data_IF_927202589423
#
_entry.id   IF_927202589423
#
_cell.length_a   1.000
_cell.length_b   1.000
_cell.length_c   1.000
_cell.angle_alpha   90.00
_cell.angle_beta   90.00
_cell.angle_gamma   90.00
#
_symmetry.space_group_name_H-M   'P 1'
#
loop_
_entity.id
_entity.type
_entity.pdbx_description
1 polymer ?
#
# COMPACT_ATOMS: atom_id res chain seq x y z
N UNK A 1 11.44 4.14 15.66
CA UNK A 1 10.32 5.12 15.01
C UNK A 1 11.49 6.36 15.08
N UNK A 2 11.62 7.35 14.11
CA UNK A 2 12.37 8.15 14.12
C UNK A 2 11.58 9.77 14.10
N UNK A 3 11.60 10.24 14.60
CA UNK A 3 10.91 11.72 15.14
C UNK A 3 12.06 12.47 14.50
N UNK A 4 11.57 14.20 14.00
CA UNK A 4 12.14 15.52 13.70
C UNK A 4 11.29 16.07 14.88
N UNK A 5 12.17 16.81 15.79
CA UNK A 5 10.95 17.10 16.62
C UNK A 5 11.96 18.70 17.49
N UNK A 6 11.12 19.72 17.81
CA UNK A 6 11.55 20.95 18.54
C UNK A 6 11.40 21.05 19.77
N UNK A 7 12.54 20.76 20.82
CA UNK A 7 11.98 21.04 22.07
C UNK A 7 11.92 22.22 22.32
N UNK A 8 11.00 22.43 23.29
CA UNK A 8 10.86 24.06 23.64
C UNK A 8 10.74 23.80 25.19
N UNK A 9 11.29 25.18 26.11
CA UNK A 9 10.93 24.85 27.70
C UNK A 9 10.05 26.11 27.93
N UNK A 10 9.05 25.65 28.63
CA UNK A 10 7.66 25.96 29.14
C UNK A 10 8.09 26.56 30.18
N UNK A 11 7.71 27.78 30.99
CA UNK A 11 7.38 28.18 32.39
C UNK A 11 6.49 28.58 33.19
N UNK A 12 5.48 28.30 33.46
CA UNK A 12 3.90 29.05 33.89
C UNK A 12 3.81 28.65 35.41
N UNK A 13 4.11 29.89 36.37
CA UNK A 13 3.89 29.77 37.51
C UNK A 13 4.45 29.05 38.55
N UNK A 14 5.73 28.97 37.80
CA UNK A 14 6.91 27.93 38.51
C UNK A 14 6.79 27.15 38.09
N UNK A 15 6.53 26.41 37.31
CA UNK A 15 6.46 24.88 36.75
C UNK A 15 6.78 24.74 35.52
N UNK A 16 8.23 24.51 35.09
CA UNK A 16 8.69 23.81 34.20
C UNK A 16 8.35 22.58 33.31
N UNK A 17 8.28 22.88 31.85
CA UNK A 17 7.81 21.75 31.42
C UNK A 17 8.22 22.19 29.95
N UNK A 18 8.37 20.74 29.66
CA UNK A 18 8.81 20.28 28.16
C UNK A 18 7.92 20.45 27.19
N UNK A 19 7.84 21.00 26.29
CA UNK A 19 6.90 21.39 24.96
C UNK A 19 7.59 20.57 23.56
N UNK A 20 7.24 19.13 22.98
CA UNK A 20 7.80 18.85 21.89
C UNK A 20 6.85 19.16 20.79
N UNK A 21 7.66 19.92 19.79
CA UNK A 21 6.73 20.46 19.07
C UNK A 21 7.04 19.32 17.85
N UNK A 22 6.25 17.99 17.39
CA UNK A 22 6.74 17.18 16.30
C UNK A 22 6.40 17.89 15.04
N UNK A 23 7.80 17.16 14.24
CA UNK A 23 7.68 18.13 12.80
C UNK A 23 7.45 16.96 11.60
N UNK A 24 7.99 15.55 11.87
CA UNK A 24 7.85 14.60 11.52
C UNK A 24 7.90 13.53 12.07
N UNK A 25 7.37 12.13 11.78
CA UNK A 25 7.55 11.02 12.43
C UNK A 25 7.22 9.86 11.53
N UNK A 26 7.88 8.82 11.98
CA UNK A 26 7.82 7.86 10.59
C UNK A 26 8.28 6.47 11.08
N UNK A 27 8.26 5.42 10.72
CA UNK A 27 8.95 3.69 11.08
C UNK A 27 10.28 3.78 11.00
N UNK A 28 11.17 3.90 11.97
CA UNK A 28 12.88 3.72 11.54
C UNK A 28 12.76 2.55 9.91
N UNK A 29 13.60 3.38 9.30
CA UNK A 29 14.23 2.38 8.32
C UNK A 29 13.42 2.76 7.09
N UNK A 30 11.83 3.37 7.20
CA UNK A 30 11.05 3.78 6.39
C UNK A 30 11.72 4.16 4.98
N UNK A 31 11.72 3.75 3.90
CA UNK A 31 12.05 4.54 2.51
C UNK A 31 11.17 5.18 2.01
N UNK A 32 10.72 6.02 2.15
CA UNK A 32 10.09 7.16 1.66
C UNK A 32 10.36 7.52 0.16
N UNK A 33 11.32 7.59 0.08
CA UNK A 33 11.45 7.97 -1.19
C UNK A 33 11.61 6.77 -2.28
N UNK A 34 11.18 5.29 -1.76
CA UNK A 34 10.86 4.22 -2.68
C UNK A 34 9.43 4.24 -2.75
N UNK A 35 9.08 4.95 -1.52
CA UNK A 35 7.69 4.92 -1.71
C UNK A 35 6.72 5.74 -2.30
N UNK A 36 7.30 6.91 -2.48
CA UNK A 36 6.73 7.93 -3.32
C UNK A 36 6.99 7.55 -5.11
N UNK A 37 8.05 6.88 -5.04
CA UNK A 37 8.30 6.19 -6.33
C UNK A 37 7.30 5.07 -6.66
N UNK A 38 7.12 4.07 -5.95
CA UNK A 38 6.31 3.58 -6.27
C UNK A 38 4.69 4.19 -6.34
N UNK A 39 4.18 4.81 -5.77
CA UNK A 39 2.81 5.49 -5.49
C UNK A 39 2.84 6.27 -6.94
N UNK A 40 3.71 6.97 -7.73
CA UNK A 40 4.01 7.89 -8.82
C UNK A 40 4.05 6.26 -9.81
N UNK A 41 4.63 5.15 -9.89
CA UNK A 41 4.47 4.07 -10.92
C UNK A 41 2.72 3.86 -11.09
N UNK A 42 2.77 3.50 -9.73
CA UNK A 42 1.15 2.97 -9.90
C UNK A 42 0.39 4.09 -10.42
N UNK A 43 0.35 5.49 -10.55
CA UNK A 43 -0.40 6.31 -10.84
C UNK A 43 -0.21 6.32 -12.83
N UNK A 44 1.24 6.18 -12.94
CA UNK A 44 1.30 6.21 -14.33
C UNK A 44 0.96 5.18 -15.46
N UNK A 45 0.61 3.77 -14.28
CA UNK A 45 0.44 2.46 -14.69
C UNK A 45 -1.27 2.52 -14.85
N UNK A 46 -2.00 3.52 -13.44
CA UNK A 46 -3.36 3.58 -13.69
C UNK A 46 -3.76 4.40 -14.75
N UNK A 47 -2.91 5.53 -14.91
CA UNK A 47 -3.67 6.34 -16.85
C UNK A 47 -3.05 5.55 -17.61
N UNK A 48 -2.83 4.39 -17.87
CA UNK A 48 -2.28 4.04 -18.93
C UNK A 48 -1.17 4.16 -19.48
N UNK A 49 0.01 4.92 -18.40
CA UNK A 49 0.66 5.32 -19.76
C UNK A 49 1.89 4.27 -19.60
N UNK A 50 1.90 3.15 -19.03
CA UNK A 50 2.50 2.38 -18.95
C UNK A 50 3.48 1.85 -17.67
N UNK A 51 4.86 1.15 -17.29
CA UNK A 51 5.97 1.27 -16.95
C UNK A 51 6.66 0.70 -17.50
N UNK A 52 7.85 0.68 -17.06
CA UNK A 52 9.52 -0.16 -17.96
C UNK A 52 9.65 -1.79 -17.54
N UNK A 53 9.32 -2.11 -18.54
CA UNK A 53 9.17 -3.63 -18.38
C UNK A 53 10.48 -4.43 -17.75
N UNK A 54 11.68 -4.08 -17.48
CA UNK A 54 12.43 -3.81 -16.11
C UNK A 54 11.81 -3.85 -14.59
N UNK A 55 10.77 -2.97 -14.84
CA UNK A 55 10.37 -2.82 -13.47
C UNK A 55 8.93 -3.44 -13.15
N UNK A 56 8.48 -3.95 -13.99
CA UNK A 56 6.99 -4.73 -14.93
C UNK A 56 7.30 -6.05 -13.63
N UNK A 57 8.63 -6.66 -13.26
CA UNK A 57 8.26 -7.90 -12.45
C UNK A 57 8.12 -7.37 -10.93
N UNK A 58 8.44 -6.47 -10.96
CA UNK A 58 8.59 -5.62 -9.69
C UNK A 58 7.65 -5.37 -9.22
N UNK A 59 6.90 -4.74 -10.06
CA UNK A 59 5.22 -3.87 -9.34
C UNK A 59 4.03 -4.62 -9.82
N UNK A 60 4.16 -5.91 -10.74
CA UNK A 60 2.87 -6.37 -11.18
C UNK A 60 2.99 -7.51 -10.24
N UNK A 61 1.86 -7.37 -9.09
CA UNK A 61 1.65 -9.21 -8.42
C UNK A 61 1.68 -10.00 -9.18
N UNK A 62 2.63 -11.15 -8.54
CA UNK A 62 2.30 -12.62 -8.89
C UNK A 62 1.33 -13.16 -7.82
N UNK A 63 1.20 -14.64 -7.47
CA UNK A 63 0.14 -15.32 -6.57
C UNK A 63 0.85 -14.83 -5.04
N UNK A 64 2.01 -15.27 -5.09
CA UNK A 64 2.78 -14.74 -3.52
C UNK A 64 2.14 -13.47 -3.29
N UNK A 65 2.46 -12.66 -3.98
CA UNK A 65 2.86 -11.51 -3.61
C UNK A 65 0.57 -10.89 -3.22
N UNK A 66 -0.04 -11.39 -4.13
CA UNK A 66 -1.75 -11.74 -3.52
C UNK A 66 -1.99 -12.44 -2.50
N UNK A 67 -0.94 -13.42 -2.07
CA UNK A 67 -1.45 -13.92 -0.82
C UNK A 67 -0.81 -12.82 -0.17
N UNK A 68 0.20 -12.71 -0.02
CA UNK A 68 0.66 -11.80 1.10
C UNK A 68 -0.05 -10.55 1.30
N UNK A 69 -0.65 -10.05 0.39
CA UNK A 69 -1.42 -8.74 0.28
C UNK A 69 -2.95 -9.18 1.37
N UNK A 70 -3.30 -10.37 1.11
CA UNK A 70 -4.74 -10.77 1.60
C UNK A 70 -4.48 -11.09 2.76
N UNK A 71 -3.50 -11.52 3.35
CA UNK A 71 -3.19 -11.96 4.60
C UNK A 71 -3.05 -10.94 5.26
N UNK A 72 -1.81 -9.96 4.93
CA UNK A 72 -1.83 -8.66 5.59
C UNK A 72 -3.32 -8.22 5.98
N UNK A 73 -3.99 -7.56 5.02
CA UNK A 73 -5.64 -7.17 5.11
C UNK A 73 -6.21 -7.74 6.02
N UNK A 74 -6.49 -9.57 6.16
CA UNK A 74 -6.79 -10.07 7.22
C UNK A 74 -6.40 -10.20 8.58
N UNK A 75 -5.21 -9.75 8.96
CA UNK A 75 -4.52 -9.71 10.00
C UNK A 75 -4.80 -8.80 11.20
N UNK A 76 -4.83 -7.50 10.20
CA UNK A 76 -5.55 -6.25 10.47
C UNK A 76 -7.22 -6.36 10.70
N UNK A 77 -7.86 -7.35 10.59
CA UNK A 77 -9.37 -7.28 10.73
C UNK A 77 -10.30 -7.50 9.40
N UNK A 78 -9.38 -7.05 8.19
CA UNK A 78 -9.71 -7.35 6.69
C UNK A 78 -10.63 -5.52 6.48
N UNK A 79 -9.88 -4.68 7.29
CA UNK A 79 -10.10 -3.36 7.33
C UNK A 79 -8.67 -2.55 7.06
N UNK A 80 -8.26 -1.93 6.31
CA UNK A 80 -6.98 -0.98 6.31
C UNK A 80 -6.64 -0.21 5.05
N UNK A 81 -5.83 0.77 4.81
CA UNK A 81 -5.33 1.59 4.11
C UNK A 81 -4.52 0.96 3.44
N UNK A 82 -4.23 1.28 1.92
CA UNK A 82 -2.78 0.72 1.56
C UNK A 82 -1.75 1.79 2.06
N UNK A 83 -1.48 2.75 2.32
CA UNK A 83 -0.62 3.63 3.12
C UNK A 83 0.13 2.69 3.90
N UNK A 84 -1.08 2.25 5.09
CA UNK A 84 -0.59 1.77 6.28
C UNK A 84 -0.11 0.50 6.43
N UNK A 85 -0.75 -0.45 5.23
CA UNK A 85 -0.65 -1.88 5.16
C UNK A 85 0.73 -1.55 4.51
N UNK A 86 1.39 -0.62 3.99
CA UNK A 86 2.47 -0.49 2.97
C UNK A 86 3.97 0.15 4.21
N UNK A 87 3.70 0.80 5.31
CA UNK A 87 4.14 1.33 6.11
C UNK A 87 4.34 0.36 7.51
N UNK A 88 3.49 -0.07 7.44
CA UNK A 88 3.50 -0.39 9.07
C UNK A 88 3.13 -2.02 9.11
N UNK A 89 2.45 -2.56 7.63
CA UNK A 89 1.77 -4.04 7.81
C UNK A 89 3.50 -5.00 7.41
N UNK A 90 4.46 -4.41 6.79
CA UNK A 90 5.64 -5.31 6.93
C UNK A 90 5.31 -6.70 5.46
N UNK A 91 4.40 -6.44 4.44
CA UNK A 91 4.56 -7.60 3.84
C UNK A 91 5.40 -7.29 2.42
N UNK A 92 6.50 -6.78 2.78
CA UNK A 92 7.53 -6.38 1.52
C UNK A 92 7.33 -6.11 0.64
N UNK A 93 6.06 -5.82 0.33
CA UNK A 93 5.36 -5.52 -1.40
C UNK A 93 5.97 -3.76 -1.25
N UNK A 94 6.27 -3.35 -2.53
CA UNK A 94 6.27 -1.96 -2.43
C UNK A 94 4.91 -1.50 -2.77
N UNK A 95 4.67 -0.24 -2.46
CA UNK A 95 3.12 0.65 -2.39
C UNK A 95 2.59 0.26 -3.93
N UNK A 96 3.13 0.27 -5.21
CA UNK A 96 2.91 -0.40 -6.68
C UNK A 96 2.07 -1.62 -6.81
N UNK A 97 2.62 -2.49 -6.25
CA UNK A 97 2.69 -3.91 -5.99
C UNK A 97 1.53 -4.30 -5.06
N UNK A 98 1.21 -3.59 -4.03
CA UNK A 98 -0.07 -3.62 -3.18
C UNK A 98 -1.24 -3.03 -3.69
N UNK A 99 -1.19 -1.43 -4.12
CA UNK A 99 -2.08 -1.51 -5.02
C UNK A 99 -2.92 -1.83 -5.85
N UNK A 100 -1.98 -2.54 -7.27
CA UNK A 100 -2.83 -3.20 -8.16
C UNK A 100 -2.84 -4.56 -7.23
N UNK A 101 -2.46 -5.05 -6.39
CA UNK A 101 -3.28 -6.18 -5.39
C UNK A 101 -4.42 -6.05 -5.18
N UNK A 102 -4.64 -5.07 -4.26
CA UNK A 102 -6.19 -4.10 -4.30
C UNK A 102 -6.99 -4.32 -4.86
N UNK A 103 -6.38 -3.89 -6.60
CA UNK A 103 -7.52 -3.38 -6.87
C UNK A 103 -8.11 -4.78 -8.08
N UNK A 104 -6.96 -5.93 -7.53
CA UNK A 104 -7.40 -6.87 -8.15
C UNK A 104 -8.62 -8.16 -7.79
N UNK A 105 -8.47 -7.65 -5.97
CA UNK A 105 -9.24 -7.82 -5.41
C UNK A 105 -10.92 -6.94 -5.71
N UNK A 106 -10.68 -5.52 -5.75
CA UNK A 106 -12.01 -5.11 -5.63
C UNK A 106 -12.82 -5.36 -7.05
N UNK A 107 -12.40 -5.89 -8.17
CA UNK A 107 -12.10 -6.05 -9.56
C UNK A 107 -13.11 -7.16 -9.59
N UNK A 108 -12.77 -8.56 -8.40
CA UNK A 108 -13.12 -9.62 -8.27
C UNK A 108 -14.02 -9.97 -7.27
N UNK A 109 -14.61 -8.89 -6.77
CA UNK A 109 -15.63 -8.81 -5.71
C UNK A 109 -14.98 -9.54 -4.28
N UNK A 110 -13.79 -9.63 -3.70
CA UNK A 110 -13.70 -9.77 -2.86
C UNK A 110 -12.94 -8.70 -1.72
N UNK A 111 -13.00 -7.17 -2.20
CA UNK A 111 -12.56 -6.14 -1.26
C UNK A 111 -13.79 -5.27 -2.28
N UNK A 112 -14.39 -4.11 -1.29
CA UNK A 112 -14.69 -2.81 -1.48
C UNK A 112 -12.84 -1.87 -1.42
N UNK A 113 -13.38 -0.87 -1.86
CA UNK A 113 -12.58 0.38 -1.96
C UNK A 113 -13.51 1.58 -1.36
N UNK A 114 -12.99 2.47 -0.48
CA UNK A 114 -13.69 3.81 -0.34
C UNK A 114 -13.58 4.78 -1.48
N UNK A 115 -14.27 6.13 -1.84
CA UNK A 115 -14.52 6.14 -3.15
C UNK A 115 -13.35 7.15 -3.47
N UNK A 116 -12.54 7.26 -2.17
CA UNK A 116 -10.74 8.12 -2.14
C UNK A 116 -9.83 7.05 -2.93
N UNK A 117 -10.05 5.38 -2.63
CA UNK A 117 -9.37 4.64 -2.45
C UNK A 117 -8.23 4.45 -1.35
N UNK A 118 -8.58 5.44 -0.10
CA UNK A 118 -8.17 5.32 1.13
C UNK A 118 -8.19 4.49 2.11
N UNK A 119 -9.42 3.70 1.89
CA UNK A 119 -9.74 2.38 2.61
C UNK A 119 -9.74 1.15 2.47
N UNK A 120 -9.70 -0.10 2.28
CA UNK A 120 -9.94 -1.22 1.75
C UNK A 120 -10.86 -2.14 2.51
N UNK A 121 -11.29 -2.86 2.36
CA UNK A 121 -12.12 -4.05 3.37
C UNK A 121 -12.68 -4.78 2.36
N UNK A 122 -12.30 -6.39 3.05
CA UNK A 122 -11.99 -7.48 2.82
C UNK A 122 -14.28 -7.88 2.87
N UNK A 123 -14.57 -8.87 1.83
CA UNK A 123 -15.92 -8.81 1.26
C UNK A 123 -15.92 -10.74 1.84
N UNK A 124 -16.53 -11.04 2.21
CA UNK A 124 -16.77 -12.89 2.66
C UNK A 124 -16.98 -13.05 0.96
N UNK A 125 -16.40 -13.89 0.37
CA UNK A 125 -16.70 -14.38 -0.71
C UNK A 125 -16.60 -16.09 -0.64
N UNK A 126 -18.40 -16.29 -1.58
CA UNK A 126 -18.83 -17.66 -1.61
C UNK A 126 -18.08 -17.97 -2.60
N UNK A 127 -17.41 -17.81 -3.47
CA UNK A 127 -17.10 -18.36 -5.06
C UNK A 127 -15.40 -18.38 -4.81
N UNK A 128 -14.77 -19.22 -5.66
CA UNK A 128 -13.02 -19.15 -5.48
C UNK A 128 -13.19 -18.87 -6.98
N UNK A 129 -12.48 -17.16 -6.86
CA UNK A 129 -11.89 -16.69 -8.23
C UNK A 129 -10.25 -17.29 -8.38
N UNK A 130 -10.03 -17.38 -10.19
CA UNK A 130 -8.85 -17.30 -10.10
C UNK A 130 -8.39 -16.31 -11.05
N UNK A 131 -7.71 -15.33 -10.25
CA UNK A 131 -7.20 -13.82 -10.48
C UNK A 131 -5.84 -13.74 -11.26
N UNK A 132 -5.45 -15.34 -11.61
CA UNK A 132 -4.55 -14.95 -12.52
C UNK A 132 -4.71 -15.22 -13.89
N UNK A 133 -5.91 -16.02 -14.02
CA UNK A 133 -6.40 -16.45 -15.43
C UNK A 133 -7.09 -15.46 -16.27
N UNK A 134 -7.90 -14.19 -15.18
CA UNK A 134 -8.96 -13.39 -15.43
C UNK A 134 -9.19 -12.51 -14.73
N UNK A 135 -9.76 -10.90 -15.57
CA UNK A 135 -10.17 -10.28 -14.85
C UNK A 135 -8.86 -8.55 -15.22
N UNK A 136 -9.11 -7.69 -13.80
CA UNK A 136 -7.59 -6.63 -14.25
C UNK A 136 -6.44 -6.92 -14.55
N UNK A 137 -6.18 -8.28 -13.12
CA UNK A 137 -4.12 -8.55 -13.44
C UNK A 137 -4.32 -9.31 -14.69
N UNK A 138 -4.53 -10.26 -15.07
CA UNK A 138 -4.48 -10.72 -16.47
C UNK A 138 -4.45 -10.14 -17.59
N UNK A 139 -5.37 -8.96 -17.60
CA UNK A 139 -5.01 -7.89 -19.11
C UNK A 139 -3.86 -6.98 -18.64
N UNK A 140 -3.75 -6.44 -17.10
CA UNK A 140 -2.13 -6.12 -16.58
C UNK A 140 -1.09 -6.51 -17.26
N UNK A 141 -1.12 -7.62 -16.87
CA UNK A 141 0.19 -8.80 -16.93
C UNK A 141 0.28 -9.18 -19.00
N UNK A 142 -1.09 -8.99 -19.62
CA UNK A 142 -0.53 -9.27 -21.07
C UNK A 142 0.15 -7.79 -21.31
N UNK A 143 -0.46 -6.66 -21.30
CA UNK A 143 -0.35 -5.45 -21.44
C UNK A 143 1.50 -5.00 -21.14
N UNK A 144 2.00 -5.86 -20.24
CA UNK A 144 3.25 -5.98 -20.00
C UNK A 144 4.21 -7.00 -20.38
N UNK A 145 3.82 -8.27 -21.07
CA UNK A 145 4.21 -9.54 -21.52
C UNK A 145 4.80 -10.14 -20.11
N UNK A 146 4.33 -10.36 -19.24
CA UNK A 146 4.20 -10.59 -17.93
C UNK A 146 4.02 -11.99 -17.87
N UNK A 147 4.77 -12.90 -18.02
CA UNK A 147 3.67 -14.83 -17.74
C UNK A 147 3.73 -15.29 -16.86
#
# INVERSE_FOLDING_TARGET
MDIIATAELNEFRGVKSVTLKVQEMRPSGFREDRFFAAQRTYEEISRGEGCDSRLAPRVIPDRTALMAAYDLLRKHGGVMSAEDMCVYGGSGLNYCMLRIALDTFASAGMAEQSADAGEVRLIPVSTKTDLMASGFLAELRRTFGIQ
#
